data_IF_756428128676
#
_entry.id   IF_756428128676
#
_cell.length_a   1.000
_cell.length_b   1.000
_cell.length_c   1.000
_cell.angle_alpha   90.00
_cell.angle_beta   90.00
_cell.angle_gamma   90.00
#
_symmetry.space_group_name_H-M   'P 1'
#
loop_
_entity.id
_entity.type
_entity.pdbx_description
1 polymer ?
#
# COMPACT_ATOMS: atom_id res chain seq x y z
N UNK A 1 0.80 -19.73 -31.40
CA UNK A 1 0.62 -18.81 -29.83
C UNK A 1 2.05 -18.09 -29.23
N UNK A 2 2.39 -17.18 -29.27
CA UNK A 2 3.23 -16.06 -28.26
C UNK A 2 2.99 -16.51 -26.91
N UNK A 3 3.46 -17.67 -26.38
CA UNK A 3 3.50 -17.41 -24.92
C UNK A 3 3.71 -15.98 -24.26
N UNK A 4 2.79 -15.08 -23.07
CA UNK A 4 3.05 -13.81 -22.46
C UNK A 4 4.65 -14.39 -22.26
N UNK A 5 5.65 -13.57 -22.15
CA UNK A 5 7.00 -13.39 -21.16
C UNK A 5 6.54 -13.20 -20.09
N UNK A 6 6.79 -14.11 -19.04
CA UNK A 6 6.41 -14.08 -17.88
C UNK A 6 6.38 -12.43 -17.01
N UNK A 7 5.45 -11.73 -16.52
CA UNK A 7 5.78 -10.49 -15.46
C UNK A 7 6.63 -10.63 -15.07
N UNK A 8 7.87 -9.57 -14.95
CA UNK A 8 9.35 -9.92 -14.23
C UNK A 8 9.25 -9.58 -12.60
N UNK A 9 8.85 -10.87 -12.17
CA UNK A 9 8.84 -10.70 -10.63
C UNK A 9 10.36 -10.41 -9.82
N UNK A 10 11.02 -9.71 -10.09
CA UNK A 10 12.31 -9.29 -9.60
C UNK A 10 11.84 -7.91 -8.91
N UNK A 11 13.03 -7.64 -8.08
CA UNK A 11 12.58 -6.71 -6.74
C UNK A 11 13.69 -5.92 -7.86
N UNK A 12 13.85 -4.95 -8.32
CA UNK A 12 14.88 -3.97 -8.75
C UNK A 12 15.39 -3.10 -8.03
N UNK A 13 16.30 -2.29 -7.90
CA UNK A 13 16.53 -1.19 -6.96
C UNK A 13 15.80 -0.05 -6.76
N UNK A 14 14.35 -0.09 -7.59
CA UNK A 14 13.16 0.74 -7.05
C UNK A 14 12.19 0.26 -5.98
N UNK A 15 12.73 -0.92 -5.71
CA UNK A 15 12.19 -1.32 -4.49
C UNK A 15 12.73 -1.19 -3.25
N UNK A 16 14.27 -1.25 -3.17
CA UNK A 16 15.05 -0.33 -2.14
C UNK A 16 15.04 0.75 -1.69
N UNK A 17 14.56 1.49 -2.68
CA UNK A 17 14.08 3.11 -2.82
C UNK A 17 12.86 3.26 -2.05
N UNK A 18 11.65 2.75 -2.38
CA UNK A 18 10.49 2.49 -1.88
C UNK A 18 10.62 1.88 -0.04
N UNK A 19 11.31 1.10 0.26
CA UNK A 19 11.60 0.75 1.48
C UNK A 19 12.64 1.88 2.37
N UNK A 20 13.20 2.52 2.12
CA UNK A 20 14.18 3.70 2.45
C UNK A 20 13.04 4.52 2.64
N UNK A 21 12.12 5.01 2.01
CA UNK A 21 10.98 5.95 1.63
C UNK A 21 9.61 6.04 2.74
N UNK A 22 9.53 4.44 2.52
CA UNK A 22 8.59 3.91 3.96
C UNK A 22 8.82 4.53 5.29
N UNK A 23 10.51 3.81 5.23
CA UNK A 23 11.03 3.90 6.62
C UNK A 23 11.06 5.32 6.98
N UNK A 24 11.56 6.37 6.47
CA UNK A 24 11.75 8.12 6.72
C UNK A 24 10.15 8.29 7.25
N UNK A 25 9.22 7.88 6.55
CA UNK A 25 8.25 8.34 6.49
C UNK A 25 7.34 8.04 7.72
N UNK A 26 7.18 6.56 7.86
CA UNK A 26 6.46 6.17 8.75
C UNK A 26 7.62 6.40 10.28
N UNK A 27 8.79 6.96 9.72
CA UNK A 27 10.26 7.16 10.93
C UNK A 27 9.53 6.61 12.83
N UNK A 28 8.30 8.02 12.46
CA UNK A 28 7.93 8.06 14.26
C UNK A 28 6.50 7.65 14.78
N UNK A 29 5.69 6.44 13.59
CA UNK A 29 4.39 5.84 14.29
C UNK A 29 5.18 4.81 14.35
N UNK A 30 3.57 4.24 14.79
CA UNK A 30 3.92 3.22 16.22
C UNK A 30 2.28 2.46 15.34
N UNK A 31 2.37 1.02 15.42
CA UNK A 31 1.58 0.19 15.55
C UNK A 31 0.25 0.08 16.74
N UNK A 32 -0.62 0.57 16.30
CA UNK A 32 -1.87 1.32 16.95
C UNK A 32 -1.88 0.44 18.40
N UNK A 33 -1.77 0.81 19.92
CA UNK A 33 -2.11 0.33 21.00
C UNK A 33 -0.71 -0.57 21.32
N UNK A 34 0.23 -0.53 20.45
CA UNK A 34 1.75 -0.63 20.98
C UNK A 34 2.92 0.12 20.63
N UNK A 35 4.47 -0.98 21.07
CA UNK A 35 5.35 0.05 20.79
C UNK A 35 5.89 -0.52 19.81
N UNK A 36 5.31 -1.52 18.99
CA UNK A 36 5.86 -1.42 17.60
C UNK A 36 6.13 -0.62 16.65
N UNK A 37 7.11 -0.99 16.20
CA UNK A 37 7.24 0.38 14.40
C UNK A 37 6.62 -0.05 13.53
N UNK A 38 5.77 1.21 12.71
CA UNK A 38 4.96 0.86 11.74
C UNK A 38 5.32 -0.10 10.66
N UNK A 39 7.07 0.40 10.33
CA UNK A 39 7.47 -0.26 8.68
C UNK A 39 7.41 -2.08 8.95
N UNK A 40 7.08 -2.54 10.25
CA UNK A 40 7.07 -3.69 10.87
C UNK A 40 5.75 -4.28 9.82
N UNK A 41 4.71 -3.85 9.75
CA UNK A 41 3.81 -3.72 9.34
C UNK A 41 3.63 -3.53 7.77
N UNK A 42 4.22 -2.55 7.26
CA UNK A 42 4.07 -2.27 5.58
C UNK A 42 5.28 -3.41 5.31
N UNK A 43 6.08 -3.79 5.97
CA UNK A 43 7.34 -5.21 5.50
C UNK A 43 6.23 -6.46 5.45
N UNK A 44 5.42 -6.28 6.34
CA UNK A 44 4.81 -7.87 6.52
C UNK A 44 3.30 -7.87 4.99
N UNK A 45 3.32 -6.89 4.76
CA UNK A 45 1.98 -6.37 4.05
C UNK A 45 2.50 -7.14 2.86
N UNK A 46 3.59 -6.04 2.59
CA UNK A 46 4.70 -6.58 1.31
C UNK A 46 4.80 -7.71 1.09
N UNK A 47 5.48 -8.33 1.90
CA UNK A 47 5.59 -9.84 1.82
C UNK A 47 4.47 -10.59 1.69
N UNK A 48 3.30 -10.09 1.94
CA UNK A 48 2.24 -10.97 1.37
C UNK A 48 2.00 -11.21 0.08
N UNK A 49 2.37 -9.37 -0.47
CA UNK A 49 2.04 -9.31 -1.74
C UNK A 49 3.15 -10.09 -2.11
N UNK A 50 4.48 -10.14 -2.24
CA UNK A 50 5.27 -11.03 -2.74
C UNK A 50 5.00 -12.96 -3.00
N UNK A 51 4.14 -13.20 -2.25
CA UNK A 51 3.92 -14.55 -1.78
C UNK A 51 3.41 -15.10 -2.72
N UNK A 52 2.14 -14.30 -3.28
CA UNK A 52 0.65 -14.56 -4.07
C UNK A 52 0.87 -13.48 -5.26
N UNK A 53 2.30 -13.56 -5.65
CA UNK A 53 2.60 -13.20 -6.89
C UNK A 53 2.27 -11.95 -7.72
N UNK A 54 2.07 -11.27 -6.58
CA UNK A 54 2.35 -9.39 -6.64
C UNK A 54 3.74 -8.90 -8.08
N UNK A 55 3.58 -8.36 -8.70
CA UNK A 55 4.44 -7.73 -9.56
C UNK A 55 5.39 -6.50 -8.73
N UNK A 56 7.16 -6.08 -9.05
CA UNK A 56 6.78 -5.15 -8.35
C UNK A 56 6.60 -3.82 -7.67
N UNK A 57 5.91 -3.61 -9.33
CA UNK A 57 4.65 -2.21 -8.45
C UNK A 57 4.01 -1.95 -7.60
N UNK A 58 3.07 -3.72 -7.58
CA UNK A 58 2.18 -3.80 -6.60
C UNK A 58 2.73 -4.12 -4.89
N UNK A 59 3.93 -4.99 -5.26
CA UNK A 59 4.86 -4.69 -3.75
C UNK A 59 5.04 -3.41 -3.41
N UNK A 60 5.86 -2.55 -4.17
CA UNK A 60 6.13 -1.12 -4.19
C UNK A 60 4.90 -0.66 -3.21
N UNK A 61 3.46 -0.54 -4.42
CA UNK A 61 2.28 -0.40 -4.15
C UNK A 61 2.42 -0.62 -2.13
N UNK A 62 1.95 -1.99 -2.35
CA UNK A 62 1.92 -2.66 -0.69
C UNK A 62 2.86 -2.07 0.63
N UNK A 63 4.35 -1.33 0.39
CA UNK A 63 5.03 -0.51 1.16
C UNK A 63 4.74 1.08 1.50
N UNK A 64 3.79 1.59 0.62
CA UNK A 64 3.35 2.60 0.47
C UNK A 64 1.63 2.87 0.87
N UNK A 65 1.05 1.99 0.97
CA UNK A 65 -0.30 1.82 1.23
C UNK A 65 -1.05 2.99 2.12
N UNK A 66 -0.69 2.96 2.90
CA UNK A 66 -0.67 4.05 4.47
C UNK A 66 0.21 5.43 4.19
N UNK A 67 0.57 5.38 3.52
CA UNK A 67 1.74 6.72 3.18
C UNK A 67 0.53 7.68 3.06
N UNK A 68 -0.75 8.05 2.28
CA UNK A 68 -1.50 8.82 1.53
C UNK A 68 -2.45 9.57 3.00
N UNK A 69 -2.64 7.94 3.62
CA UNK A 69 -3.68 8.02 4.94
C UNK A 69 -3.40 8.53 5.98
N UNK A 70 -2.32 8.33 6.51
CA UNK A 70 -1.54 8.69 7.79
C UNK A 70 -0.16 9.58 7.42
N UNK A 71 0.31 10.26 6.20
CA UNK A 71 1.47 10.95 6.13
C UNK A 71 1.32 11.79 5.26
N UNK A 72 -0.25 12.61 5.30
CA UNK A 72 -0.15 14.03 4.36
C UNK A 72 -1.20 13.78 3.09
N UNK A 73 -1.84 13.10 3.16
CA UNK A 73 -2.76 13.05 2.03
C UNK A 73 -2.39 13.79 1.01
N UNK A 74 -3.52 14.09 -0.54
CA UNK A 74 -3.35 14.07 -1.91
C UNK A 74 -2.14 14.78 -1.81
N UNK A 75 -1.05 15.57 -1.10
CA UNK A 75 0.32 15.91 -1.74
C UNK A 75 1.25 15.08 -1.34
N UNK A 76 1.00 13.81 -0.49
CA UNK A 76 1.44 12.47 -0.36
C UNK A 76 1.46 11.44 -1.75
N UNK A 77 0.28 11.85 -2.52
CA UNK A 77 -0.24 10.85 -3.28
C UNK A 77 0.64 11.32 -4.84
N UNK A 78 0.23 12.43 -4.73
CA UNK A 78 1.13 13.50 -5.75
C UNK A 78 2.72 12.97 -6.01
N UNK A 79 3.37 13.34 -4.70
CA UNK A 79 4.65 13.10 -4.69
C UNK A 79 5.17 11.53 -4.99
N UNK A 80 4.55 10.25 -4.86
CA UNK A 80 3.97 9.30 -5.02
C UNK A 80 4.59 8.35 -6.62
N UNK A 81 3.10 9.17 -7.31
CA UNK A 81 3.26 9.29 -8.39
C UNK A 81 4.32 10.01 -9.29
N UNK A 82 5.01 10.87 -8.92
CA UNK A 82 6.60 11.29 -9.40
C UNK A 82 7.19 10.45 -8.65
N UNK A 83 7.31 9.96 -7.79
CA UNK A 83 8.79 9.11 -7.32
C UNK A 83 8.80 7.78 -7.81
N UNK A 84 7.81 7.47 -8.03
CA UNK A 84 7.42 5.55 -7.71
C UNK A 84 6.64 5.75 -9.57
N UNK A 85 5.90 6.09 -9.75
CA UNK A 85 5.08 6.32 -10.98
C UNK A 85 3.13 6.03 -11.04
N UNK A 86 2.99 6.49 -12.10
CA UNK A 86 1.33 6.32 -12.18
C UNK A 86 0.22 4.95 -11.27
N UNK A 87 0.99 3.59 -12.02
CA UNK A 87 0.42 2.84 -11.37
C UNK A 87 0.79 2.38 -10.48
N UNK A 88 1.64 2.49 -9.67
CA UNK A 88 1.70 3.03 -7.99
C UNK A 88 0.94 3.59 -7.30
N UNK A 89 0.86 4.63 -7.84
CA UNK A 89 -0.22 5.80 -7.21
C UNK A 89 -1.38 5.25 -7.37
N UNK A 90 -1.75 4.63 -8.58
CA UNK A 90 -3.59 4.11 -8.52
C UNK A 90 -3.57 3.31 -7.67
N UNK A 91 -2.48 2.24 -7.36
CA UNK A 91 -3.08 1.26 -6.05
C UNK A 91 -2.69 1.87 -4.96
N UNK A 92 -2.02 2.56 -4.49
CA UNK A 92 -1.68 3.28 -2.97
C UNK A 92 -3.62 4.40 -2.82
N UNK A 93 -3.85 5.08 -3.92
CA UNK A 93 -4.68 6.07 -4.08
C UNK A 93 -6.38 4.86 -4.14
N UNK A 94 -6.31 3.77 -4.33
CA UNK A 94 -6.93 2.08 -4.19
C UNK A 94 -7.37 1.87 -3.35
N UNK A 95 -6.16 1.96 -2.38
CA UNK A 95 -6.26 1.25 -0.90
C UNK A 95 -6.06 2.17 -0.12
N UNK A 96 -6.39 3.62 -0.04
CA UNK A 96 -6.75 4.91 0.66
C UNK A 96 -8.40 5.08 0.81
N UNK A 97 -8.58 5.56 2.31
CA UNK A 97 -9.98 5.31 2.29
C UNK A 97 -9.65 7.11 3.62
N UNK A 98 -9.11 7.78 3.23
CA UNK A 98 -9.10 9.08 3.53
C UNK A 98 -8.00 10.08 2.88
N UNK A 99 -8.23 11.05 2.84
CA UNK A 99 -7.18 12.10 2.22
C UNK A 99 -6.34 13.17 3.19
N UNK A 100 -7.63 13.31 4.29
CA UNK A 100 -7.48 14.42 5.39
C UNK A 100 -7.09 14.01 6.66
N UNK A 101 -6.72 15.28 7.71
CA UNK A 101 -6.75 14.75 8.59
C UNK A 101 -7.28 15.82 9.41
N UNK A 102 -8.11 15.48 10.33
CA UNK A 102 -8.66 14.72 10.91
C UNK A 102 -9.37 13.71 9.98
N UNK A 103 -9.35 12.21 9.96
CA UNK A 103 -9.89 11.97 9.17
C UNK A 103 -11.79 11.63 9.35
N UNK A 104 -12.63 11.74 8.40
CA UNK A 104 -14.22 11.94 8.18
C UNK A 104 -14.24 10.46 9.59
N UNK A 105 -15.47 10.33 9.56
CA UNK A 105 -16.22 9.11 10.50
C UNK A 105 -15.52 7.66 10.25
N UNK A 106 -15.41 7.26 10.74
CA UNK A 106 -15.23 5.53 10.65
C UNK A 106 -15.81 4.68 9.70
N UNK A 107 -17.31 4.67 10.73
CA UNK A 107 -18.09 3.69 10.03
C UNK A 107 -18.12 3.53 8.74
N UNK A 108 -18.40 5.60 8.00
CA UNK A 108 -19.02 6.00 6.54
C UNK A 108 -17.69 5.81 5.24
N UNK A 109 -16.40 5.67 6.42
CA UNK A 109 -15.36 5.70 5.45
C UNK A 109 -14.92 4.12 4.99
N UNK A 110 -15.16 3.48 6.24
CA UNK A 110 -14.83 1.75 5.50
C UNK A 110 -16.18 1.02 5.11
N UNK A 111 -17.53 1.41 5.69
CA UNK A 111 -18.39 1.50 4.51
C UNK A 111 -18.34 1.25 3.02
N UNK A 112 -17.55 2.98 2.80
CA UNK A 112 -17.27 3.42 1.26
C UNK A 112 -16.58 2.72 0.72
N UNK A 113 -15.59 2.30 1.53
CA UNK A 113 -13.98 0.94 1.43
C UNK A 113 -14.84 0.27 0.82
N UNK A 114 -15.74 -0.59 1.47
CA UNK A 114 -15.58 -2.13 1.35
C UNK A 114 -16.63 -2.06 -0.04
N UNK A 115 -17.55 -1.14 -0.31
CA UNK A 115 -18.19 -0.99 -1.67
C UNK A 115 -17.46 -0.85 -2.80
N UNK A 116 -16.22 -0.49 -2.31
CA UNK A 116 -15.91 0.26 -3.84
C UNK A 116 -14.62 -1.33 -3.95
N UNK A 117 -14.37 -2.21 -3.54
CA UNK A 117 -13.30 -3.06 -3.83
C UNK A 117 -13.91 -4.17 -4.40
N UNK A 118 -14.86 -4.65 -4.82
CA UNK A 118 -15.64 -5.71 -5.47
C UNK A 118 -15.27 -5.35 -7.07
N UNK A 119 -15.38 -3.97 -7.55
CA UNK A 119 -14.75 -2.92 -8.48
C UNK A 119 -13.30 -2.92 -8.75
N UNK A 120 -12.94 -2.70 -7.68
CA UNK A 120 -10.83 -2.40 -7.76
C UNK A 120 -10.30 -3.49 -9.08
N UNK A 121 -9.48 -2.99 -9.33
CA UNK A 121 -8.40 -3.65 -10.01
C UNK A 121 -7.76 -4.58 -9.27
N UNK A 122 -7.50 -5.58 -9.82
CA UNK A 122 -6.88 -7.00 -9.33
C UNK A 122 -5.77 -6.66 -8.44
N UNK A 123 -4.78 -5.97 -8.40
CA UNK A 123 -3.60 -5.27 -7.90
C UNK A 123 -4.06 -4.31 -6.55
N UNK A 124 -5.14 -3.49 -6.51
CA UNK A 124 -5.46 -3.00 -5.36
C UNK A 124 -6.56 -3.93 -4.37
N UNK A 125 -7.10 -5.17 -4.99
CA UNK A 125 -7.63 -5.91 -4.38
C UNK A 125 -6.73 -7.16 -3.38
N UNK A 126 -5.43 -6.98 -4.59
CA UNK A 126 -4.65 -7.93 -3.31
C UNK A 126 -3.84 -7.06 -2.68
N UNK A 127 -3.43 -6.26 -2.41
CA UNK A 127 -2.71 -5.05 -1.53
C UNK A 127 -3.61 -5.09 -0.31
N UNK A 128 -5.11 -4.63 -0.54
CA UNK A 128 -6.15 -5.02 0.28
C UNK A 128 -6.51 -5.84 1.18
N UNK A 129 -6.16 -7.01 0.81
CA UNK A 129 -6.50 -8.49 0.96
C UNK A 129 -5.33 -8.84 2.19
N UNK A 130 -4.23 -8.37 1.45
CA UNK A 130 -2.83 -8.70 2.35
C UNK A 130 -2.80 -7.81 3.71
N UNK A 131 -2.84 -6.37 3.65
CA UNK A 131 -3.02 -5.81 4.90
C UNK A 131 -4.27 -6.33 5.83
N UNK A 132 -5.76 -6.61 5.62
CA UNK A 132 -6.13 -7.32 6.10
C UNK A 132 -5.84 -8.42 6.70
N UNK A 133 -5.33 -9.30 5.73
CA UNK A 133 -4.71 -10.31 6.42
C UNK A 133 -3.48 -10.64 7.49
N UNK A 134 -2.55 -9.12 7.44
CA UNK A 134 -1.78 -8.95 8.32
C UNK A 134 -2.24 -8.42 9.16
N UNK A 135 -3.12 -7.59 9.29
CA UNK A 135 -3.83 -7.08 10.39
C UNK A 135 -4.85 -7.69 11.12
N UNK A 136 -5.43 -8.70 10.86
CA UNK A 136 -5.80 -10.04 11.43
C UNK A 136 -4.79 -11.56 11.94
N UNK A 137 -3.53 -11.14 11.73
CA UNK A 137 -2.58 -12.10 12.43
C UNK A 137 -1.57 -11.65 13.69
N UNK A 138 -1.28 -10.13 13.36
CA UNK A 138 -1.32 -9.22 14.76
C UNK A 138 -1.67 -9.43 15.76
#
# INVERSE_FOLDING_TARGET
MRLARPKERQLTPRFTRAVGYAARLHAKQKRKGTERPYIGHLLGVASIVIEHGGDEDAVIAALLHDAVEDQGGLPRLREIRRKFGARIARIVDGCTDSYTDPKPPWRERKIKYLAHLPNAPADVRLVSAADKLHNARE
#
